data_IF_281081319101
#
_entry.id   IF_281081319101
#
_cell.length_a   1.000
_cell.length_b   1.000
_cell.length_c   1.000
_cell.angle_alpha   90.00
_cell.angle_beta   90.00
_cell.angle_gamma   90.00
#
_symmetry.space_group_name_H-M   'P 1'
#
loop_
_entity.id
_entity.type
_entity.pdbx_description
1 polymer ?
#
# COMPACT_ATOMS: atom_id res chain seq x y z
N UNK A 1 -1.65 -17.97 -9.07
CA UNK A 1 -2.18 -17.73 -8.40
C UNK A 1 -1.92 -18.98 -6.75
N UNK A 2 -2.01 -18.78 -6.21
CA UNK A 2 -1.43 -19.08 -4.44
C UNK A 2 -2.16 -20.33 -4.55
N UNK A 3 -1.67 -21.48 -4.35
CA UNK A 3 -2.57 -22.86 -3.57
C UNK A 3 -2.27 -22.80 -1.93
N UNK A 4 -3.81 -21.57 -2.20
CA UNK A 4 -4.30 -21.12 -0.47
C UNK A 4 -5.51 -22.06 -0.40
N UNK A 5 -5.94 -22.92 -1.09
CA UNK A 5 -7.09 -23.84 -0.71
C UNK A 5 -6.65 -25.29 -0.09
N UNK A 6 -5.69 -25.63 0.17
CA UNK A 6 -5.10 -26.50 0.61
C UNK A 6 -4.45 -26.26 2.25
N UNK A 7 -3.96 -24.98 2.33
CA UNK A 7 -3.49 -23.71 3.43
C UNK A 7 -4.47 -23.48 4.37
N UNK A 8 -5.70 -22.79 3.46
CA UNK A 8 -6.76 -22.94 4.42
C UNK A 8 -7.64 -24.40 5.31
N UNK A 9 -7.71 -25.04 4.15
CA UNK A 9 -8.15 -26.56 5.00
C UNK A 9 -7.23 -26.63 6.55
N UNK A 10 -6.04 -26.62 6.18
CA UNK A 10 -5.11 -26.68 6.91
C UNK A 10 -5.20 -25.79 8.78
N UNK A 11 -5.66 -25.07 8.33
CA UNK A 11 -5.76 -23.71 9.25
C UNK A 11 -7.02 -23.29 9.48
N UNK A 12 -8.11 -23.80 9.15
CA UNK A 12 -9.47 -23.61 9.20
C UNK A 12 -9.46 -23.74 10.49
N UNK A 13 -9.29 -24.54 11.83
CA UNK A 13 -8.75 -24.51 13.01
C UNK A 13 -8.89 -23.07 13.94
N UNK A 14 -7.82 -22.73 13.20
CA UNK A 14 -7.54 -21.64 14.12
C UNK A 14 -8.15 -20.08 13.57
N UNK A 15 -8.34 -20.36 11.97
CA UNK A 15 -9.09 -18.77 11.82
C UNK A 15 -10.11 -18.96 11.79
N UNK A 16 -11.16 -20.15 12.02
CA UNK A 16 -12.45 -20.25 12.69
C UNK A 16 -12.66 -20.27 14.36
N UNK A 17 -11.55 -19.60 15.22
CA UNK A 17 -11.92 -20.25 16.48
C UNK A 17 -12.89 -19.15 16.69
N UNK A 18 -13.39 -19.26 18.02
CA UNK A 18 -14.51 -18.67 18.39
C UNK A 18 -14.29 -17.53 19.43
N UNK A 19 -13.13 -17.29 19.68
CA UNK A 19 -12.83 -16.40 21.11
C UNK A 19 -11.87 -15.11 20.19
N UNK A 20 -11.55 -15.18 18.87
CA UNK A 20 -10.90 -14.58 18.31
C UNK A 20 -11.91 -13.72 17.11
N UNK A 21 -11.59 -12.53 16.44
CA UNK A 21 -12.70 -11.98 16.07
C UNK A 21 -12.43 -12.51 14.58
N UNK A 22 -13.51 -12.65 13.84
CA UNK A 22 -13.66 -13.31 12.62
C UNK A 22 -13.12 -12.46 11.61
N UNK A 23 -12.57 -12.67 10.42
CA UNK A 23 -12.21 -12.44 9.37
C UNK A 23 -13.01 -12.30 8.10
N UNK A 24 -13.78 -11.35 7.71
CA UNK A 24 -14.60 -11.33 6.66
C UNK A 24 -14.04 -11.29 5.74
N UNK A 25 -12.78 -10.97 4.84
CA UNK A 25 -12.87 -10.55 4.15
C UNK A 25 -11.82 -12.11 3.51
N UNK A 26 -12.02 -11.96 2.36
CA UNK A 26 -11.52 -13.51 1.54
C UNK A 26 -10.05 -13.63 1.87
N UNK A 27 -9.57 -12.02 1.26
CA UNK A 27 -7.95 -11.91 0.97
C UNK A 27 -7.32 -11.77 1.92
N UNK A 28 -7.76 -10.90 3.10
CA UNK A 28 -6.99 -11.29 4.56
C UNK A 28 -6.76 -12.51 4.70
N UNK A 29 -7.83 -13.36 5.24
CA UNK A 29 -8.00 -14.61 5.00
C UNK A 29 -6.81 -15.46 4.54
N UNK A 30 -6.65 -15.60 2.74
CA UNK A 30 -5.61 -16.13 2.44
C UNK A 30 -4.05 -15.50 2.71
N UNK A 31 -4.05 -14.13 2.86
CA UNK A 31 -2.59 -13.93 3.05
C UNK A 31 -2.59 -14.26 4.83
N UNK A 32 -3.16 -14.20 5.85
CA UNK A 32 -3.32 -14.79 6.77
C UNK A 32 -2.59 -16.56 7.32
N UNK A 33 -3.19 -17.22 5.96
CA UNK A 33 -2.95 -18.59 6.21
C UNK A 33 -1.35 -18.70 5.93
N UNK A 34 -0.74 -18.02 4.70
CA UNK A 34 0.68 -17.93 4.08
C UNK A 34 1.28 -17.60 5.22
N UNK A 35 1.18 -16.62 6.24
CA UNK A 35 1.91 -15.74 7.42
C UNK A 35 1.59 -16.66 8.12
N UNK A 36 0.91 -17.74 8.48
CA UNK A 36 0.91 -18.74 9.61
C UNK A 36 1.77 -20.16 9.34
N UNK A 37 1.84 -20.31 8.09
CA UNK A 37 2.64 -21.48 7.20
C UNK A 37 4.04 -20.75 7.25
N UNK A 38 4.19 -20.32 7.14
CA UNK A 38 5.88 -18.78 6.61
C UNK A 38 5.93 -19.11 8.26
N UNK A 39 5.87 -18.33 9.35
CA UNK A 39 6.22 -18.92 10.83
C UNK A 39 6.25 -20.40 11.32
N UNK A 40 5.64 -20.98 10.96
CA UNK A 40 5.49 -22.66 11.26
C UNK A 40 6.66 -23.46 10.72
N UNK A 41 7.13 -22.74 9.15
CA UNK A 41 8.48 -23.38 9.19
C UNK A 41 9.67 -21.90 9.64
N UNK A 42 9.76 -21.18 9.95
CA UNK A 42 10.16 -20.81 10.41
C UNK A 42 10.97 -20.99 11.82
N UNK A 43 9.56 -21.54 12.53
CA UNK A 43 9.74 -22.30 14.12
C UNK A 43 10.16 -23.56 14.03
N UNK A 44 9.87 -24.51 13.06
CA UNK A 44 10.57 -25.72 12.68
C UNK A 44 12.24 -25.92 12.01
N UNK A 45 12.52 -24.62 11.29
CA UNK A 45 14.19 -24.16 10.97
C UNK A 45 14.90 -23.82 12.70
N UNK A 46 14.17 -23.09 13.32
CA UNK A 46 15.11 -22.93 14.76
C UNK A 46 15.10 -23.69 15.89
N UNK A 47 13.76 -24.38 15.29
CA UNK A 47 14.19 -26.35 16.61
C UNK A 47 15.21 -27.01 15.89
N UNK A 48 15.23 -26.74 14.69
CA UNK A 48 16.43 -27.39 14.13
C UNK A 48 17.65 -27.84 14.28
N UNK A 49 17.92 -26.31 14.27
CA UNK A 49 19.29 -25.55 14.77
C UNK A 49 19.38 -25.82 16.25
N UNK A 50 18.82 -25.32 17.26
CA UNK A 50 18.70 -25.85 18.66
C UNK A 50 18.84 -27.40 19.30
N UNK A 51 18.05 -28.43 18.01
CA UNK A 51 17.94 -29.98 18.28
C UNK A 51 19.58 -30.28 17.86
N UNK A 52 20.20 -29.98 16.88
CA UNK A 52 21.87 -29.98 16.41
C UNK A 52 22.59 -29.72 17.64
N UNK A 53 22.51 -28.80 18.64
CA UNK A 53 23.61 -27.89 19.48
C UNK A 53 23.05 -29.25 21.19
N UNK A 54 22.28 -30.12 20.86
CA UNK A 54 21.91 -30.72 22.63
C UNK A 54 22.47 -31.81 22.56
N UNK A 55 23.62 -32.12 23.70
CA UNK A 55 24.10 -33.29 23.97
C UNK A 55 22.94 -34.42 24.20
N UNK A 56 23.29 -35.59 23.23
CA UNK A 56 22.19 -36.99 23.71
C UNK A 56 22.56 -37.40 24.81
N UNK A 57 22.48 -36.64 26.27
CA UNK A 57 22.16 -37.20 27.35
C UNK A 57 20.88 -37.25 28.55
N UNK A 58 19.39 -37.26 27.51
CA UNK A 58 18.59 -37.34 28.57
C UNK A 58 17.57 -38.54 27.38
N UNK A 59 18.32 -39.44 28.11
CA UNK A 59 16.92 -40.98 28.37
C UNK A 59 15.95 -40.41 29.06
N UNK A 60 15.31 -39.78 28.61
CA UNK A 60 13.67 -39.45 29.10
C UNK A 60 12.94 -40.50 28.00
N UNK A 61 12.57 -41.58 27.76
CA UNK A 61 11.69 -42.56 27.03
C UNK A 61 9.88 -41.56 27.39
N UNK A 62 9.95 -41.08 26.16
CA UNK A 62 8.11 -40.07 26.13
C UNK A 62 8.10 -39.18 24.99
N UNK A 63 7.82 -39.85 23.94
CA UNK A 63 7.19 -38.93 22.53
C UNK A 63 7.39 -38.07 22.56
N UNK A 64 8.67 -37.62 21.80
CA UNK A 64 8.73 -36.57 21.13
C UNK A 64 8.10 -36.07 20.24
N UNK A 65 6.85 -36.14 20.25
CA UNK A 65 5.96 -35.10 19.61
C UNK A 65 4.97 -34.20 20.11
N UNK A 66 5.70 -33.50 21.47
CA UNK A 66 5.06 -32.42 21.82
C UNK A 66 5.40 -31.24 21.21
N UNK A 67 4.93 -30.72 19.71
CA UNK A 67 4.37 -29.99 19.35
C UNK A 67 3.83 -28.79 20.34
N UNK A 68 4.74 -28.09 21.14
CA UNK A 68 4.48 -27.21 21.78
C UNK A 68 4.06 -25.70 20.87
N UNK A 69 3.29 -26.01 20.48
CA UNK A 69 2.97 -24.85 19.76
C UNK A 69 2.73 -23.75 20.66
N UNK A 70 3.27 -22.30 20.55
CA UNK A 70 3.08 -21.29 21.42
C UNK A 70 1.32 -20.87 21.06
N UNK A 71 0.19 -21.07 21.65
CA UNK A 71 -0.67 -20.21 21.57
C UNK A 71 -0.96 -19.16 21.26
N UNK A 72 0.02 -18.75 22.51
CA UNK A 72 -0.17 -17.07 22.51
C UNK A 72 0.41 -16.59 21.39
N UNK A 73 1.37 -16.75 20.52
CA UNK A 73 1.80 -16.32 19.11
C UNK A 73 1.20 -16.47 18.35
N UNK A 74 0.43 -17.87 18.13
CA UNK A 74 -0.97 -18.29 16.84
C UNK A 74 -1.93 -17.36 16.99
N UNK A 75 -2.43 -16.66 18.45
CA UNK A 75 -3.09 -15.87 18.53
C UNK A 75 -3.07 -14.17 18.58
N UNK A 76 -1.90 -14.11 18.71
CA UNK A 76 -1.34 -12.76 18.75
C UNK A 76 -0.95 -12.20 17.10
N UNK A 77 -0.80 -13.49 16.18
CA UNK A 77 -0.63 -12.82 15.09
C UNK A 77 -1.70 -12.86 14.30
N UNK A 78 -2.91 -13.72 14.55
CA UNK A 78 -3.96 -13.79 14.45
C UNK A 78 -5.08 -12.66 14.40
N UNK A 79 -4.63 -12.12 15.55
CA UNK A 79 -4.89 -10.41 16.20
C UNK A 79 -4.80 -9.30 15.47
N UNK A 80 -3.64 -9.58 15.15
CA UNK A 80 -2.61 -8.18 15.14
C UNK A 80 -2.37 -8.01 13.83
N UNK A 81 -2.27 -9.08 13.09
CA UNK A 81 -1.93 -8.90 11.61
C UNK A 81 -3.79 -7.94 10.41
N UNK A 82 -4.29 -8.97 10.31
CA UNK A 82 -5.44 -8.50 9.81
C UNK A 82 -5.82 -6.69 9.88
N UNK A 83 -4.97 -6.35 10.98
CA UNK A 83 -5.63 -5.08 11.56
C UNK A 83 -4.58 -4.09 10.67
N UNK A 84 -3.45 -4.45 10.33
CA UNK A 84 -2.33 -3.03 10.06
C UNK A 84 -3.18 -3.03 8.86
N UNK A 85 -2.97 -1.29 9.34
CA UNK A 85 -3.26 -0.21 8.06
C UNK A 85 -2.70 -0.57 6.45
N UNK A 86 -1.87 -1.10 6.00
CA UNK A 86 -1.03 -1.39 4.58
C UNK A 86 -2.30 -2.59 4.18
N UNK A 87 -3.21 -3.80 4.75
CA UNK A 87 -4.14 -4.30 3.94
C UNK A 87 -5.33 -3.57 3.33
N UNK A 88 -5.68 -2.13 3.50
CA UNK A 88 -6.40 -1.26 3.21
C UNK A 88 -5.77 -0.55 2.28
N UNK A 89 -4.79 0.05 3.13
CA UNK A 89 -4.01 1.17 1.45
C UNK A 89 -3.21 0.10 0.24
N UNK A 90 -2.62 -0.52 0.48
CA UNK A 90 -1.14 -1.22 0.55
C UNK A 90 -1.56 -2.71 -0.31
N UNK A 91 -1.22 -2.99 -1.77
CA UNK A 91 -1.29 -4.83 -1.97
C UNK A 91 -0.68 -5.12 -1.27
N UNK A 92 -0.89 -6.00 -0.63
CA UNK A 92 -0.47 -7.25 0.09
C UNK A 92 -0.30 -8.72 -0.72
N UNK A 93 1.55 -8.78 -0.49
CA UNK A 93 2.16 -10.12 -1.32
C UNK A 93 3.09 -10.63 -0.56
N UNK A 94 2.34 -11.81 0.52
CA UNK A 94 3.22 -12.47 1.05
C UNK A 94 4.66 -12.90 0.52
N UNK A 95 5.31 -13.12 1.03
CA UNK A 95 6.94 -13.59 0.62
C UNK A 95 7.14 -14.95 0.80
N UNK A 96 7.51 -15.88 0.38
CA UNK A 96 8.06 -17.33 0.43
C UNK A 96 9.51 -17.92 1.06
N UNK A 97 10.12 -16.59 0.82
CA UNK A 97 11.80 -16.46 0.89
C UNK A 97 11.91 -15.26 0.96
N UNK A 98 13.71 -14.93 1.51
CA UNK A 98 14.01 -13.05 1.92
C UNK A 98 13.78 -12.27 0.86
N UNK A 99 13.72 -12.84 -0.33
CA UNK A 99 13.75 -12.08 -1.51
C UNK A 99 12.32 -11.93 -2.31
N UNK A 100 11.55 -11.38 -2.30
CA UNK A 100 10.69 -11.22 -3.40
C UNK A 100 10.81 -10.62 -4.91
N UNK A 101 10.34 -11.29 -6.10
CA UNK A 101 9.99 -10.09 -6.66
C UNK A 101 8.77 -9.86 -7.55
N UNK A 102 8.61 -8.57 -8.15
CA UNK A 102 7.39 -7.73 -8.29
C UNK A 102 7.70 -7.60 -9.97
N UNK A 103 6.24 -8.21 -10.56
CA UNK A 103 6.66 -7.76 -12.30
C UNK A 103 5.16 -6.82 -12.68
N UNK A 104 5.94 -6.01 -13.58
CA UNK A 104 5.12 -4.84 -14.06
C UNK A 104 5.14 -4.79 -15.57
N UNK A 105 3.84 -5.14 -16.33
CA UNK A 105 4.43 -5.25 -17.72
C UNK A 105 3.84 -3.92 -18.40
N UNK A 106 4.76 -3.54 -19.12
CA UNK A 106 4.45 -2.52 -20.43
C UNK A 106 4.31 -2.41 -21.50
N UNK A 107 2.86 -2.07 -22.15
CA UNK A 107 3.09 -1.91 -23.60
C UNK A 107 3.67 -0.86 -24.22
N UNK A 108 4.62 -1.12 -25.47
CA UNK A 108 5.24 0.25 -25.91
C UNK A 108 5.15 -0.49 -27.67
N UNK A 109 5.36 1.25 -27.88
CA UNK A 109 5.27 1.59 -29.81
C UNK A 109 6.92 1.24 -30.27
N UNK A 110 6.43 -0.07 -31.11
CA UNK A 110 7.76 -0.15 -31.81
C UNK A 110 8.59 -1.34 -31.73
N UNK A 111 9.41 -0.87 -30.56
CA UNK A 111 10.40 -1.93 -29.92
C UNK A 111 10.03 -1.71 -28.13
N UNK A 112 10.88 -2.80 -27.61
CA UNK A 112 10.81 -2.96 -26.11
C UNK A 112 11.49 -1.90 -25.48
N UNK A 113 12.32 -0.34 -25.88
CA UNK A 113 12.43 0.51 -25.31
C UNK A 113 11.59 2.04 -26.09
N UNK A 114 10.60 1.85 -26.62
CA UNK A 114 9.85 2.72 -27.51
C UNK A 114 8.79 3.40 -25.89
N UNK A 115 7.90 4.16 -26.75
CA UNK A 115 7.40 5.01 -26.09
C UNK A 115 6.40 4.07 -25.53
N UNK A 116 5.46 4.13 -24.03
CA UNK A 116 4.77 3.63 -23.76
C UNK A 116 3.62 3.85 -24.02
N UNK A 117 2.55 2.95 -24.72
CA UNK A 117 1.46 2.81 -25.19
C UNK A 117 0.31 2.50 -23.94
N UNK A 118 -0.83 2.68 -24.43
CA UNK A 118 -2.43 2.15 -23.05
C UNK A 118 -2.17 3.57 -21.99
N UNK A 119 -1.46 4.14 -21.29
CA UNK A 119 -0.98 5.05 -20.43
C UNK A 119 -1.55 6.29 -20.63
N UNK A 120 -0.87 7.44 -22.00
CA UNK A 120 -1.22 8.40 -22.55
C UNK A 120 -2.41 8.63 -23.72
N UNK A 121 -2.34 9.48 -24.11
CA UNK A 121 -3.71 9.52 -24.93
C UNK A 121 -3.04 8.76 -26.22
N UNK A 122 -3.94 8.12 -26.93
CA UNK A 122 -4.10 7.21 -27.90
C UNK A 122 -3.38 7.69 -29.33
N UNK A 123 -2.83 7.79 -29.89
CA UNK A 123 -2.21 8.51 -31.03
C UNK A 123 -2.99 7.77 -32.24
N UNK A 124 -3.48 8.63 -32.84
CA UNK A 124 -4.73 8.14 -34.13
C UNK A 124 -4.02 7.82 -35.35
N UNK A 125 -2.72 8.15 -35.37
CA UNK A 125 -2.26 8.01 -36.47
C UNK A 125 -0.88 6.84 -36.53
N UNK A 126 -0.66 5.87 -35.47
CA UNK A 126 0.51 4.74 -35.29
C UNK A 126 -0.53 3.48 -36.13
N UNK A 127 -1.88 2.93 -36.05
CA UNK A 127 -2.03 2.21 -36.92
C UNK A 127 -2.30 2.36 -38.35
N UNK A 128 -2.33 3.79 -38.81
CA UNK A 128 -3.04 3.52 -39.68
C UNK A 128 -1.38 4.24 -41.21
N UNK A 129 -0.51 4.06 -39.91
CA UNK A 129 0.82 4.17 -41.56
C UNK A 129 1.56 2.56 -40.84
N UNK A 130 2.51 2.47 -42.02
CA UNK A 130 3.86 1.71 -41.86
C UNK A 130 4.62 1.68 -40.95
N UNK A 131 5.30 1.01 -40.57
CA UNK A 131 6.55 1.23 -39.74
C UNK A 131 7.25 1.80 -39.41
N UNK A 132 7.88 2.95 -40.70
CA UNK A 132 8.71 3.64 -40.91
C UNK A 132 7.89 5.56 -41.12
N UNK A 133 6.31 5.53 -41.38
CA UNK A 133 5.75 6.29 -41.31
C UNK A 133 6.02 7.20 -42.58
N UNK A 134 6.37 6.70 -43.80
CA UNK A 134 6.12 7.27 -44.95
C UNK A 134 4.88 6.93 -45.90
N UNK A 135 4.21 5.81 -45.13
CA UNK A 135 2.69 4.98 -46.04
C UNK A 135 2.06 5.44 -44.82
N UNK A 136 0.74 6.22 -45.36
CA UNK A 136 -0.46 6.41 -44.36
C UNK A 136 -1.68 7.46 -44.79
N UNK A 137 -2.52 7.28 -43.90
CA UNK A 137 -3.62 8.42 -44.13
C UNK A 137 -2.77 9.84 -43.06
N UNK A 138 -2.29 10.54 -43.87
CA UNK A 138 -1.43 11.73 -42.73
C UNK A 138 -2.30 12.68 -41.83
N UNK A 139 -2.05 12.95 -41.25
CA UNK A 139 -2.75 13.84 -39.71
C UNK A 139 -3.07 14.83 -41.09
N UNK A 140 -4.77 15.00 -40.13
CA UNK A 140 -5.46 16.31 -40.71
C UNK A 140 -5.85 17.34 -39.41
N UNK A 141 -4.74 18.35 -39.84
CA UNK A 141 -4.46 19.51 -38.87
C UNK A 141 -3.23 19.25 -38.60
N UNK A 142 -3.28 20.73 -37.45
CA UNK A 142 -2.08 20.75 -36.39
C UNK A 142 -2.04 20.42 -35.40
N UNK A 143 -1.00 19.85 -34.79
CA UNK A 143 -0.79 19.20 -33.30
C UNK A 143 -1.96 20.03 -32.34
N UNK A 144 -2.35 19.24 -31.84
CA UNK A 144 -3.44 19.28 -30.63
C UNK A 144 -3.95 18.55 -29.71
N UNK A 145 -2.93 18.98 -28.59
CA UNK A 145 -2.97 18.31 -27.56
C UNK A 145 -4.13 18.14 -26.38
N UNK A 146 -4.92 19.78 -26.46
CA UNK A 146 -5.54 20.10 -25.53
C UNK A 146 -7.06 20.37 -25.85
N UNK A 147 -8.19 19.55 -25.74
CA UNK A 147 -9.07 19.78 -26.49
C UNK A 147 -9.95 21.21 -25.77
N UNK A 148 -9.54 22.12 -24.67
CA UNK A 148 -9.90 22.95 -24.29
C UNK A 148 -9.79 23.92 -25.16
N UNK A 149 -9.25 24.04 -26.16
CA UNK A 149 -8.55 25.36 -26.98
C UNK A 149 -9.48 24.87 -28.24
N UNK A 150 -10.35 24.30 -27.70
CA UNK A 150 -11.78 24.31 -29.02
C UNK A 150 -12.38 25.53 -29.78
N UNK A 151 -12.69 26.33 -28.40
CA UNK A 151 -12.76 27.83 -28.77
C UNK A 151 -12.13 29.06 -29.24
N UNK A 152 -10.90 28.54 -29.67
CA UNK A 152 -9.51 29.65 -30.34
C UNK A 152 -9.76 29.68 -31.57
N UNK A 153 -9.40 30.98 -31.66
CA UNK A 153 -9.35 31.05 -33.57
C UNK A 153 -7.86 31.92 -33.78
N UNK A 154 -7.38 30.99 -34.42
CA UNK A 154 -7.78 29.93 -35.80
C UNK A 154 -8.14 28.68 -35.17
N UNK A 155 -9.31 27.85 -35.32
CA UNK A 155 -10.12 27.02 -34.99
C UNK A 155 -8.59 26.14 -34.61
N UNK A 156 -8.94 25.34 -33.43
CA UNK A 156 -7.93 24.54 -33.01
C UNK A 156 -7.55 22.92 -34.23
N UNK A 157 -6.30 22.60 -33.49
CA UNK A 157 -5.86 21.99 -33.87
C UNK A 157 -5.89 20.77 -33.52
N UNK A 158 -6.92 19.71 -33.46
CA UNK A 158 -6.85 18.76 -33.25
C UNK A 158 -6.40 17.92 -34.18
N UNK A 159 -5.22 16.74 -33.66
CA UNK A 159 -4.64 15.87 -34.78
C UNK A 159 -5.80 14.70 -34.80
N UNK A 160 -6.05 14.44 -36.22
CA UNK A 160 -6.95 13.62 -36.36
C UNK A 160 -6.27 12.85 -37.34
N UNK A 161 -6.45 11.26 -37.19
CA UNK A 161 -5.98 10.75 -38.87
C UNK A 161 -6.91 10.03 -39.53
N UNK A 162 -6.99 10.21 -41.02
CA UNK A 162 -7.72 9.35 -41.82
C UNK A 162 -7.04 7.83 -41.57
N UNK A 163 -7.83 6.35 -42.12
CA UNK A 163 -7.12 5.04 -42.38
C UNK A 163 -6.57 5.02 -43.95
N UNK A 164 -5.99 4.33 -43.83
CA UNK A 164 -5.43 3.91 -45.45
C UNK A 164 -6.08 3.62 -46.63
N UNK A 165 -5.42 4.21 -47.90
CA UNK A 165 -6.45 3.78 -48.76
C UNK A 165 -6.32 2.53 -49.11
N UNK A 166 -7.19 2.06 -50.11
CA UNK A 166 -6.82 0.30 -50.61
C UNK A 166 -5.44 0.36 -51.04
N UNK A 167 -5.38 1.51 -51.80
CA UNK A 167 -3.91 0.88 -52.61
C UNK A 167 -2.82 1.29 -51.48
N UNK A 168 -2.70 1.65 -50.41
CA UNK A 168 -1.72 1.45 -49.74
C UNK A 168 -1.58 0.63 -48.57
N UNK A 169 -3.07 -0.06 -48.34
CA UNK A 169 -3.34 -1.08 -47.81
C UNK A 169 -2.99 -2.52 -48.41
N UNK A 170 -2.79 -2.52 -49.84
CA UNK A 170 -2.20 -3.31 -50.80
C UNK A 170 -0.51 -3.71 -50.50
N UNK A 171 0.06 -2.39 -50.10
CA UNK A 171 1.55 -1.95 -50.27
C UNK A 171 2.20 -2.14 -48.96
N UNK A 172 1.27 -2.36 -47.86
CA UNK A 172 1.55 -3.37 -46.40
C UNK A 172 2.19 -4.46 -46.54
N UNK A 173 3.25 -4.15 -46.19
CA UNK A 173 4.03 -5.64 -46.51
C UNK A 173 4.97 -6.36 -47.26
N UNK A 174 4.77 -5.39 -48.77
CA UNK A 174 5.34 -5.77 -49.95
C UNK A 174 7.31 -5.59 -50.00
N UNK A 175 7.72 -4.91 -49.04
CA UNK A 175 8.84 -4.54 -49.49
C UNK A 175 9.51 -4.37 -48.02
N UNK A 176 10.83 -4.41 -47.56
CA UNK A 176 11.71 -4.06 -46.17
C UNK A 176 11.30 -2.66 -45.93
N UNK A 177 10.64 -1.55 -46.66
CA UNK A 177 10.24 -0.29 -46.01
C UNK A 177 8.64 -0.35 -45.71
N UNK A 178 7.98 -1.47 -46.25
CA UNK A 178 6.51 -1.20 -45.64
C UNK A 178 6.23 -1.90 -44.95
N UNK A 179 6.44 -2.13 -43.76
CA UNK A 179 6.54 -2.75 -42.56
C UNK A 179 5.26 -2.36 -42.20
N UNK A 180 4.14 -3.31 -41.33
CA UNK A 180 3.38 -3.23 -40.54
C UNK A 180 4.02 -2.42 -38.83
N UNK A 181 3.05 -1.40 -38.47
CA UNK A 181 3.43 -0.76 -37.08
C UNK A 181 2.96 -1.83 -36.09
N UNK A 182 4.75 -1.64 -35.54
CA UNK A 182 4.56 -3.02 -34.45
C UNK A 182 4.44 -2.04 -32.80
N UNK A 183 3.62 -3.31 -32.28
CA UNK A 183 3.87 -3.05 -30.91
C UNK A 183 4.27 -4.10 -29.95
N UNK A 184 5.14 -3.73 -28.86
CA UNK A 184 6.20 -4.62 -28.01
C UNK A 184 5.53 -4.49 -26.71
N UNK A 185 6.16 -5.58 -25.89
CA UNK A 185 5.81 -5.28 -24.58
C UNK A 185 7.10 -5.50 -23.58
N UNK A 186 7.36 -4.68 -22.00
CA UNK A 186 8.70 -4.92 -22.09
C UNK A 186 8.04 -5.06 -20.00
N UNK A 187 8.73 -6.39 -19.94
CA UNK A 187 8.52 -6.43 -18.72
C UNK A 187 9.68 -6.24 -17.55
N UNK A 188 9.05 -5.44 -16.40
CA UNK A 188 9.87 -4.58 -15.47
C UNK A 188 10.12 -5.65 -14.61
N UNK A 189 11.27 -5.39 -13.25
CA UNK A 189 10.90 -6.40 -11.94
C UNK A 189 11.84 -5.52 -11.36
N UNK A 190 10.80 -5.47 -10.35
CA UNK A 190 11.43 -4.90 -8.37
C UNK A 190 11.57 -6.49 -8.03
N UNK A 191 12.37 -5.82 -7.19
CA UNK A 191 13.70 -6.35 -6.17
C UNK A 191 12.78 -6.12 -4.63
N UNK A 192 12.31 -6.89 -3.80
CA UNK A 192 12.10 -6.65 -2.38
C UNK A 192 12.75 -7.96 -1.71
N UNK A 193 13.81 -6.79 -0.91
CA UNK A 193 14.33 -7.90 0.35
C UNK A 193 13.69 -7.76 1.51
N UNK A 194 13.51 -8.75 2.72
CA UNK A 194 13.17 -8.63 3.42
C UNK A 194 13.87 -8.16 5.02
N UNK A 195 13.70 -6.84 5.42
CA UNK A 195 14.28 -6.18 6.62
C UNK A 195 13.49 -6.99 7.77
N UNK A 196 14.31 -6.59 8.86
CA UNK A 196 14.48 -6.84 10.58
C UNK A 196 13.83 -5.98 10.92
N UNK A 197 12.85 -5.96 11.72
CA UNK A 197 12.26 -5.54 12.75
C UNK A 197 12.44 -6.08 14.39
N UNK A 198 13.48 -5.31 15.24
CA UNK A 198 12.68 -6.11 16.57
C UNK A 198 13.26 -5.04 17.89
N UNK A 199 12.63 -5.58 18.62
CA UNK A 199 12.44 -4.97 20.22
C UNK A 199 12.13 -6.21 21.30
N UNK A 200 12.76 -5.70 22.70
CA UNK A 200 12.92 -6.33 23.46
C UNK A 200 12.91 -5.81 24.72
N UNK A 201 12.19 -6.81 25.96
CA UNK A 201 11.78 -6.06 27.32
C UNK A 201 12.89 -6.95 27.78
N UNK A 202 12.95 -6.63 29.25
CA UNK A 202 13.82 -7.30 30.10
C UNK A 202 13.19 -6.82 31.85
N UNK A 203 12.47 -7.65 32.43
CA UNK A 203 11.72 -7.50 33.90
C UNK A 203 12.14 -8.35 34.57
N UNK A 204 11.95 -7.89 35.72
CA UNK A 204 12.92 -8.76 37.09
C UNK A 204 11.82 -9.64 37.69
N UNK A 205 12.34 -10.83 38.33
CA UNK A 205 11.61 -11.70 39.17
C UNK A 205 10.62 -11.14 40.33
N UNK A 206 10.97 -10.36 40.62
CA UNK A 206 10.27 -9.60 41.91
C UNK A 206 9.30 -8.62 41.23
N UNK A 207 9.47 -8.44 40.45
CA UNK A 207 8.57 -7.21 39.52
C UNK A 207 6.88 -7.89 39.29
N UNK A 208 7.16 -9.67 38.41
CA UNK A 208 6.33 -10.55 37.95
C UNK A 208 5.80 -11.04 39.18
N UNK A 209 6.75 -11.11 40.64
CA UNK A 209 5.96 -12.20 41.58
C UNK A 209 4.66 -10.88 42.44
N UNK A 210 5.13 -9.51 42.62
CA UNK A 210 4.34 -8.38 42.95
C UNK A 210 2.90 -7.73 42.04
N UNK A 211 3.32 -7.94 41.02
CA UNK A 211 2.15 -7.28 40.11
C UNK A 211 0.96 -8.72 39.62
N UNK A 212 1.63 -10.49 39.72
CA UNK A 212 0.76 -11.23 40.12
C UNK A 212 0.28 -11.02 41.56
N UNK A 213 0.88 -11.00 42.84
CA UNK A 213 0.08 -10.97 43.93
C UNK A 213 -0.60 -9.95 44.24
N UNK A 214 -0.81 -8.87 43.83
CA UNK A 214 -1.24 -7.43 44.12
C UNK A 214 -2.44 -6.96 43.20
N UNK A 215 -2.33 -7.20 41.75
CA UNK A 215 -2.91 -6.91 40.80
C UNK A 215 -3.50 -8.16 40.13
N UNK A 216 -2.93 -9.47 40.11
CA UNK A 216 -3.64 -10.54 39.39
C UNK A 216 -2.87 -10.88 37.64
N UNK A 217 -2.14 -10.25 37.12
CA UNK A 217 -1.70 -9.82 36.20
C UNK A 217 -0.27 -10.44 36.00
N UNK A 218 -0.40 -10.92 34.73
CA UNK A 218 0.91 -11.74 34.20
C UNK A 218 1.97 -10.71 33.72
N UNK A 219 3.04 -10.96 34.41
CA UNK A 219 4.01 -9.20 33.80
C UNK A 219 4.64 -9.76 32.28
N UNK A 220 4.57 -11.39 31.83
CA UNK A 220 5.23 -11.53 30.75
C UNK A 220 3.96 -11.02 29.60
N UNK A 221 2.88 -11.68 29.72
CA UNK A 221 1.38 -11.31 28.63
C UNK A 221 1.62 -9.47 29.08
N UNK A 222 1.53 -9.02 29.81
CA UNK A 222 1.54 -7.56 30.02
C UNK A 222 2.37 -7.07 28.87
N UNK A 223 3.49 -7.12 28.94
CA UNK A 223 4.90 -6.71 28.21
C UNK A 223 4.56 -7.41 26.98
N UNK A 224 4.33 -8.80 26.52
CA UNK A 224 3.72 -9.26 25.36
C UNK A 224 3.22 -8.60 24.77
N UNK A 225 1.96 -8.12 25.42
CA UNK A 225 0.78 -7.16 24.49
C UNK A 225 1.47 -5.88 24.32
N UNK A 226 2.24 -5.28 25.01
CA UNK A 226 3.06 -3.64 24.97
C UNK A 226 4.06 -3.84 23.72
N UNK A 227 4.88 -4.53 23.76
CA UNK A 227 5.93 -4.86 22.41
C UNK A 227 4.75 -5.02 21.35
N UNK A 228 4.17 -6.18 21.22
CA UNK A 228 3.19 -6.08 20.54
C UNK A 228 2.78 -5.38 19.28
N UNK A 229 2.41 -4.49 20.53
CA UNK A 229 1.29 -3.33 20.24
C UNK A 229 2.24 -2.02 19.27
N UNK A 230 3.24 -1.49 20.03
CA UNK A 230 3.99 -0.95 19.33
C UNK A 230 4.96 -1.01 18.14
N UNK A 231 4.98 -2.75 17.86
CA UNK A 231 6.02 -3.22 16.91
C UNK A 231 5.18 -2.81 15.75
N UNK A 232 3.52 -3.18 15.81
CA UNK A 232 2.66 -3.20 15.06
C UNK A 232 2.47 -1.24 14.47
N UNK A 233 2.43 -0.35 15.54
CA UNK A 233 2.04 0.56 15.23
C UNK A 233 3.44 1.49 15.18
N UNK A 234 4.81 1.09 14.58
CA UNK A 234 5.82 1.75 14.20
C UNK A 234 5.60 0.87 12.53
N UNK A 235 5.01 0.03 12.21
CA UNK A 235 4.64 -0.67 10.92
C UNK A 235 3.74 -0.05 10.24
N UNK A 236 3.00 0.39 10.72
CA UNK A 236 1.71 0.87 10.19
C UNK A 236 2.25 2.91 10.44
N UNK A 237 2.95 3.35 10.98
CA UNK A 237 3.61 4.69 10.89
C UNK A 237 4.56 4.66 9.53
N UNK A 238 5.43 3.40 9.43
CA UNK A 238 6.48 3.74 8.33
C UNK A 238 5.27 3.62 6.70
N UNK A 239 4.11 2.86 6.80
CA UNK A 239 3.76 2.71 5.34
C UNK A 239 2.52 3.88 5.62
N UNK A 240 2.27 4.76 6.62
CA UNK A 240 1.83 6.28 6.18
C UNK A 240 2.97 7.00 5.91
N UNK A 241 4.46 6.71 6.38
CA UNK A 241 5.39 7.81 5.85
C UNK A 241 5.58 7.25 4.72
N UNK A 242 6.02 6.12 4.68
CA UNK A 242 6.39 5.76 2.94
C UNK A 242 5.09 6.94 1.95
N UNK A 243 3.87 6.69 2.08
CA UNK A 243 3.25 7.09 1.01
C UNK A 243 3.25 8.44 0.73
N UNK A 244 3.66 9.15 1.92
CA UNK A 244 3.80 10.95 2.20
C UNK A 244 5.29 11.22 1.00
N UNK A 245 6.09 10.50 1.76
CA UNK A 245 7.01 10.73 1.13
C UNK A 245 7.23 10.37 -0.89
N UNK A 246 6.36 9.48 -0.96
CA UNK A 246 6.58 9.21 -2.43
C UNK A 246 5.49 9.86 -3.28
N UNK A 247 4.18 9.96 -2.50
CA UNK A 247 3.07 10.86 -3.22
C UNK A 247 3.42 12.07 -3.98
N UNK A 248 2.76 12.21 -5.42
CA UNK A 248 3.21 13.43 -6.16
C UNK A 248 2.26 14.39 -5.54
N UNK A 249 2.65 15.64 -5.86
CA UNK A 249 1.99 16.69 -4.98
C UNK A 249 0.91 17.00 -6.32
N UNK A 250 0.08 16.86 -5.51
CA UNK A 250 -1.43 17.43 -5.59
C UNK A 250 -2.04 19.14 -6.00
N UNK A 251 -3.04 19.55 -6.24
CA UNK A 251 -3.59 20.78 -6.24
C UNK A 251 -2.77 21.77 -6.87
N UNK A 252 -2.44 21.27 -8.31
CA UNK A 252 -1.29 22.11 -9.23
C UNK A 252 -2.71 22.88 -9.85
N UNK A 253 -3.70 22.60 -10.31
CA UNK A 253 -4.14 23.79 -11.22
C UNK A 253 -5.36 24.48 -10.14
N UNK A 254 -5.57 25.39 -10.78
CA UNK A 254 -6.57 26.31 -9.77
C UNK A 254 -6.25 27.07 -8.07
N UNK A 255 -5.17 26.88 -8.00
CA UNK A 255 -4.44 27.06 -6.62
C UNK A 255 -3.30 27.88 -6.76
N UNK A 256 -3.45 29.12 -5.42
CA UNK A 256 -2.46 29.76 -5.68
C UNK A 256 -1.20 29.62 -5.67
N UNK A 257 -1.20 28.31 -4.88
CA UNK A 257 0.51 27.80 -4.77
C UNK A 257 -0.03 26.50 -4.79
N UNK A 258 1.16 25.55 -5.94
CA UNK A 258 0.60 24.69 -6.32
C UNK A 258 0.87 23.42 -4.86
N UNK A 259 0.81 22.38 -4.80
CA UNK A 259 0.35 21.33 -3.71
C UNK A 259 -0.31 22.54 -2.06
N UNK A 260 -0.59 23.32 -1.94
CA UNK A 260 -1.48 24.10 -1.19
C UNK A 260 -2.52 24.30 -1.60
N UNK A 261 -3.68 24.04 -0.51
CA UNK A 261 -5.43 23.87 -0.62
C UNK A 261 -5.37 25.29 -0.04
N UNK A 262 -5.95 26.87 -0.23
CA UNK A 262 -5.59 27.24 0.46
C UNK A 262 -7.49 28.04 1.19
N UNK A 263 -8.22 27.48 2.14
CA UNK A 263 -9.30 27.61 2.21
C UNK A 263 -9.93 29.31 2.12
N UNK A 264 -9.25 30.20 2.07
CA UNK A 264 -9.60 31.44 2.00
C UNK A 264 -9.37 32.14 1.11
N UNK A 265 -8.28 31.53 0.19
CA UNK A 265 -7.89 31.95 -0.81
C UNK A 265 -8.58 31.00 -2.55
N UNK A 266 -8.32 29.74 -2.35
CA UNK A 266 -8.89 29.01 -3.51
C UNK A 266 -10.11 28.38 -3.42
N UNK A 267 -10.88 28.41 -2.05
CA UNK A 267 -12.40 28.21 -1.84
C UNK A 267 -13.17 29.03 -2.55
N UNK A 268 -14.38 29.27 -3.08
CA UNK A 268 -15.32 30.50 -3.45
C UNK A 268 -16.41 30.42 -2.57
N UNK A 269 -16.18 29.93 -1.17
CA UNK A 269 -17.50 30.15 0.03
C UNK A 269 -17.34 31.26 0.64
N UNK A 270 -18.72 31.48 1.04
CA UNK A 270 -18.34 32.80 2.14
C UNK A 270 -18.55 31.97 2.93
N UNK A 271 -19.27 31.18 3.58
CA UNK A 271 -19.39 30.42 4.85
C UNK A 271 -18.41 29.28 5.13
N UNK A 272 -18.02 28.74 6.24
CA UNK A 272 -16.91 27.67 5.92
C UNK A 272 -17.64 26.45 5.78
N UNK A 273 -19.16 26.14 6.04
CA UNK A 273 -19.23 25.06 4.96
C UNK A 273 -19.32 24.90 3.45
N UNK A 274 -19.54 26.08 2.88
CA UNK A 274 -19.09 26.66 1.59
C UNK A 274 -17.98 26.31 1.30
N UNK A 275 -16.89 26.55 1.82
CA UNK A 275 -15.44 26.53 1.77
C UNK A 275 -14.96 25.02 2.11
N UNK A 276 -15.53 24.21 3.09
CA UNK A 276 -15.31 23.19 3.25
C UNK A 276 -15.80 21.92 2.00
N UNK A 277 -16.77 22.32 1.36
CA UNK A 277 -17.24 21.95 0.23
C UNK A 277 -16.18 22.16 -1.34
N UNK A 278 -15.88 23.67 -1.10
CA UNK A 278 -14.61 23.73 -1.95
C UNK A 278 -13.36 22.71 -1.66
N UNK A 279 -13.34 22.09 -0.98
CA UNK A 279 -11.77 21.35 -0.04
C UNK A 279 -12.70 20.06 -1.20
N UNK A 280 -13.23 19.93 -0.69
CA UNK A 280 -14.20 18.13 -1.26
C UNK A 280 -13.80 18.52 -2.70
N UNK A 281 -14.11 19.26 -3.41
CA UNK A 281 -13.77 19.44 -5.30
C UNK A 281 -12.29 19.12 -5.91
N UNK A 282 -11.79 19.93 -4.48
CA UNK A 282 -10.58 19.61 -4.92
C UNK A 282 -10.03 18.08 -4.63
N UNK A 283 -10.24 17.31 -3.85
CA UNK A 283 -9.92 15.98 -3.12
C UNK A 283 -10.76 15.46 -4.69
N UNK A 284 -11.47 15.41 -5.32
CA UNK A 284 -12.29 15.07 -6.25
C UNK A 284 -11.44 15.36 -7.59
N UNK A 285 -10.70 16.25 -7.58
CA UNK A 285 -10.22 16.79 -8.93
C UNK A 285 -8.79 15.69 -8.63
N UNK A 286 -7.70 15.63 -7.88
CA UNK A 286 -6.68 15.13 -7.64
C UNK A 286 -7.11 13.87 -7.54
N UNK A 287 -8.30 12.89 -7.18
CA UNK A 287 -8.74 11.54 -7.80
C UNK A 287 -9.27 11.32 -9.24
N UNK A 288 -9.62 12.49 -9.42
CA UNK A 288 -9.32 11.77 -11.54
C UNK A 288 -8.11 12.04 -11.87
N UNK A 289 -7.60 12.75 -10.95
CA UNK A 289 -5.92 13.10 -11.70
C UNK A 289 -5.17 12.09 -11.63
N UNK A 290 -5.24 10.95 -10.38
CA UNK A 290 -4.73 9.73 -10.86
C UNK A 290 -5.37 8.61 -11.53
N UNK A 291 -6.76 8.97 -11.65
CA UNK A 291 -6.80 7.87 -12.70
C UNK A 291 -7.04 8.50 -14.19
N UNK A 292 -6.96 9.59 -14.59
CA UNK A 292 -6.28 10.07 -15.97
C UNK A 292 -4.51 9.56 -15.96
N UNK A 293 -3.82 10.05 -14.74
CA UNK A 293 -2.47 9.33 -15.28
C UNK A 293 -2.34 7.51 -15.49
N UNK A 294 -3.00 6.95 -14.07
CA UNK A 294 -2.59 5.80 -13.88
C UNK A 294 -3.64 4.79 -15.10
N UNK A 295 -4.56 5.40 -15.40
CA UNK A 295 -5.85 4.41 -16.51
C UNK A 295 -6.00 3.38 -16.25
N UNK A 296 -5.86 3.39 -14.73
CA UNK A 296 -6.49 2.13 -13.78
C UNK A 296 -7.24 2.62 -13.17
N UNK A 297 -7.75 3.38 -12.62
CA UNK A 297 -9.05 3.84 -11.70
C UNK A 297 -8.82 5.28 -10.83
N UNK A 298 -9.88 5.40 -10.51
CA UNK A 298 -10.02 6.86 -9.84
C UNK A 298 -9.84 6.85 -8.21
N UNK A 299 -8.43 7.30 -8.05
CA UNK A 299 -8.56 7.82 -6.49
C UNK A 299 -9.58 6.87 -5.97
N UNK A 300 -9.81 6.26 -4.49
CA UNK A 300 -10.47 5.15 -3.43
C UNK A 300 -9.62 5.77 -2.38
N UNK A 301 -8.92 5.83 -1.79
CA UNK A 301 -8.45 6.30 -0.32
C UNK A 301 -8.04 7.62 -0.07
N UNK A 302 -8.37 8.20 1.31
CA UNK A 302 -8.37 9.33 1.40
C UNK A 302 -7.51 8.97 2.97
N UNK A 303 -6.07 9.79 2.97
CA UNK A 303 -5.50 9.20 3.96
C UNK A 303 -5.57 11.00 4.40
N UNK A 304 -5.88 11.81 5.91
CA UNK A 304 -5.86 13.22 6.21
C UNK A 304 -5.55 13.00 7.99
N UNK A 305 -5.79 13.81 8.13
CA UNK A 305 -5.34 14.40 9.36
C UNK A 305 -6.55 14.54 10.08
N UNK A 306 -7.09 14.96 11.62
CA UNK A 306 -8.28 14.69 12.18
C UNK A 306 -8.77 15.86 11.86
N UNK A 307 -8.22 17.12 11.58
CA UNK A 307 -9.11 18.36 11.65
C UNK A 307 -9.82 18.35 10.40
N UNK A 308 -9.06 17.69 9.02
CA UNK A 308 -9.46 17.77 7.74
C UNK A 308 -10.16 16.98 7.65
N UNK A 309 -10.90 15.79 8.53
CA UNK A 309 -11.50 14.72 8.70
C UNK A 309 -12.55 15.29 9.39
N UNK A 310 -12.42 16.41 10.22
CA UNK A 310 -13.88 17.01 10.74
C UNK A 310 -14.26 17.77 9.48
N UNK A 311 -13.53 19.06 9.16
CA UNK A 311 -14.14 19.44 7.88
C UNK A 311 -15.06 18.67 6.98
N UNK A 312 -14.31 17.87 6.84
CA UNK A 312 -15.26 16.54 5.20
C UNK A 312 -16.75 16.30 6.30
N UNK A 313 -16.77 16.31 7.82
CA UNK A 313 -17.72 16.02 8.42
C UNK A 313 -18.70 17.04 8.84
N UNK A 314 -18.49 17.82 8.84
CA UNK A 314 -19.24 19.44 8.78
C UNK A 314 -19.54 19.65 7.64
N UNK A 315 -18.81 19.45 6.35
CA UNK A 315 -19.50 19.61 4.98
C UNK A 315 -20.98 18.29 4.75
N UNK A 316 -20.92 17.51 5.57
CA UNK A 316 -22.34 16.80 5.37
C UNK A 316 -22.10 15.69 4.65
N UNK A 317 -21.19 14.97 3.80
CA UNK A 317 -20.45 14.47 3.44
C UNK A 317 -19.75 13.20 4.02
N UNK A 318 -19.41 13.48 4.63
CA UNK A 318 -18.85 11.92 5.75
C UNK A 318 -19.72 11.00 6.04
N UNK A 319 -20.18 9.80 5.52
CA UNK A 319 -20.77 9.13 6.20
C UNK A 319 -20.48 8.43 7.31
N UNK A 320 -20.49 8.45 8.43
CA UNK A 320 -19.98 7.49 9.30
C UNK A 320 -21.06 6.33 9.25
N UNK A 321 -19.66 4.97 8.75
CA UNK A 321 -20.24 3.76 8.93
C UNK A 321 -20.89 3.75 10.68
N UNK A 322 -22.40 2.91 10.80
CA UNK A 322 -23.28 2.92 12.11
C UNK A 322 -22.07 1.64 12.51
N UNK A 323 -21.19 1.12 11.95
CA UNK A 323 -20.48 0.49 12.77
C UNK A 323 -19.23 0.62 13.52
N UNK A 324 -19.11 1.90 13.34
CA UNK A 324 -18.16 2.89 14.92
C UNK A 324 -19.44 3.62 15.98
N UNK A 325 -19.54 2.14 16.24
CA UNK A 325 -20.38 2.54 17.35
C UNK A 325 -20.01 3.72 18.20
N UNK A 326 -20.43 4.74 18.89
CA UNK A 326 -19.75 5.76 19.41
C UNK A 326 -18.64 6.39 19.90
N UNK A 327 -17.51 5.02 20.41
CA UNK A 327 -16.10 5.00 20.43
C UNK A 327 -15.63 5.47 19.22
N UNK A 328 -15.07 6.12 19.23
CA UNK A 328 -13.52 6.50 18.06
C UNK A 328 -12.32 5.69 19.04
N UNK A 329 -12.82 4.58 19.08
CA UNK A 329 -11.67 3.77 19.23
C UNK A 329 -10.21 4.15 18.50
N UNK A 330 -9.62 4.84 18.71
CA UNK A 330 -7.90 4.09 18.07
C UNK A 330 -7.96 3.00 18.43
N UNK A 331 -7.55 1.93 17.20
CA UNK A 331 -7.16 0.82 17.71
C UNK A 331 -5.81 0.89 18.20
N UNK A 332 -5.36 0.13 19.02
CA UNK A 332 -3.84 -0.02 19.53
C UNK A 332 -2.63 -0.03 18.54
N UNK A 333 -3.27 -0.52 17.07
CA UNK A 333 -2.47 -0.69 15.92
C UNK A 333 -2.33 0.87 15.55
N UNK A 334 -3.00 1.74 15.64
CA UNK A 334 -2.90 3.12 15.30
C UNK A 334 -4.11 3.04 13.54
N UNK A 335 -4.16 2.49 13.36
CA UNK A 335 -5.20 1.80 12.49
C UNK A 335 -6.93 2.79 12.03
N UNK A 336 -7.05 3.96 12.28
CA UNK A 336 -8.17 4.43 12.27
C UNK A 336 -8.84 4.65 11.04
N UNK A 337 -9.91 3.68 10.71
CA UNK A 337 -10.81 4.13 9.50
C UNK A 337 -11.86 5.05 9.99
N UNK A 338 -12.35 6.20 9.39
CA UNK A 338 -13.60 7.36 9.91
C UNK A 338 -14.57 6.68 9.46
N UNK A 339 -14.50 6.65 8.11
CA UNK A 339 -15.99 6.02 7.27
C UNK A 339 -15.22 6.17 5.81
N UNK A 340 -16.79 6.12 5.08
CA UNK A 340 -16.65 6.38 3.60
C UNK A 340 -17.02 7.76 3.04
N UNK A 341 -16.69 8.52 1.96
CA UNK A 341 -16.82 9.50 1.73
C UNK A 341 -17.59 9.87 0.19
N UNK A 342 -18.48 9.81 0.46
CA UNK A 342 -19.84 9.49 -0.91
C UNK A 342 -19.82 8.55 -1.06
N UNK A 343 -19.92 7.33 -0.44
CA UNK A 343 -20.09 5.79 -1.17
C UNK A 343 -19.39 5.62 -1.83
N UNK A 344 -17.95 5.98 -1.90
CA UNK A 344 -16.49 5.95 -2.76
C UNK A 344 -15.08 6.16 -2.67
N UNK A 345 -15.05 6.58 -0.97
CA UNK A 345 -13.65 7.54 -0.39
C UNK A 345 -13.71 6.73 0.71
N UNK A 346 -12.87 5.50 0.83
CA UNK A 346 -12.43 5.43 2.54
C UNK A 346 -11.69 6.11 3.12
N UNK A 347 -12.43 7.13 3.79
CA UNK A 347 -11.07 8.01 4.69
C UNK A 347 -10.52 7.17 6.21
N UNK A 348 -8.95 7.56 5.95
CA UNK A 348 -8.45 6.89 6.95
C UNK A 348 -7.74 8.00 7.67
N UNK A 349 -7.87 8.56 9.22
CA UNK A 349 -7.28 9.31 10.07
C UNK A 349 -5.56 9.24 10.61
N UNK A 350 -5.02 9.91 10.41
CA UNK A 350 -3.53 9.77 10.82
C UNK A 350 -3.50 10.00 11.98
N UNK A 351 -3.55 9.35 13.30
CA UNK A 351 -3.29 9.67 14.80
C UNK A 351 -2.47 10.43 15.08
N UNK A 352 -0.97 10.25 14.50
CA UNK A 352 0.00 10.99 14.61
C UNK A 352 0.24 11.89 14.10
N UNK A 353 -0.94 13.06 12.90
CA UNK A 353 -0.87 14.26 12.20
C UNK A 353 -0.29 15.60 13.38
N UNK A 354 0.52 15.94 13.18
CA UNK A 354 0.44 17.29 14.43
C UNK A 354 -0.47 18.37 14.54
N UNK A 355 -1.11 18.29 15.36
CA UNK A 355 -2.25 19.46 15.82
C UNK A 355 -1.71 20.73 16.02
N UNK A 356 -1.00 21.14 14.96
CA UNK A 356 -0.87 22.33 14.34
C UNK A 356 -1.33 22.99 13.19
N UNK A 357 -1.90 23.82 13.55
CA UNK A 357 -2.71 24.68 12.12
C UNK A 357 -2.21 24.83 10.80
N UNK A 358 -0.61 24.79 10.67
CA UNK A 358 0.20 25.14 9.78
C UNK A 358 0.24 23.94 8.64
N UNK A 359 -0.11 22.44 9.52
CA UNK A 359 0.15 21.24 8.80
C UNK A 359 -0.83 20.49 8.98
N UNK A 360 -1.56 20.94 8.59
CA UNK A 360 -2.90 20.33 7.91
C UNK A 360 -2.43 19.60 6.29
N UNK A 361 -3.16 18.25 6.04
CA UNK A 361 -2.94 17.57 5.02
C UNK A 361 -3.75 16.44 4.47
N UNK A 362 -3.91 15.92 3.25
CA UNK A 362 -4.32 15.07 3.05
C UNK A 362 -4.05 14.46 1.87
N UNK A 363 -3.95 13.30 2.02
CA UNK A 363 -3.61 12.14 0.55
C UNK A 363 -5.02 11.69 -0.02
N UNK A 364 -4.46 11.53 -1.37
CA UNK A 364 -5.06 10.54 -1.98
C UNK A 364 -4.85 9.42 -2.96
N UNK A 365 -5.05 8.30 -3.00
CA UNK A 365 -4.84 7.57 -3.22
C UNK A 365 -5.35 6.30 -4.29
N UNK A 366 -5.22 5.65 -4.70
CA UNK A 366 -5.73 4.33 -5.47
C UNK A 366 -5.24 3.06 -5.02
N UNK A 367 -5.81 2.13 -4.91
CA UNK A 367 -6.12 0.71 -4.92
C UNK A 367 -7.26 0.18 -5.43
N UNK A 368 -6.93 -1.12 -6.23
CA UNK A 368 -7.69 -1.63 -6.94
C UNK A 368 -7.90 -2.85 -6.57
N UNK A 369 -8.80 -3.93 -6.64
CA UNK A 369 -9.40 -4.58 -6.28
C UNK A 369 -8.39 -6.30 -6.09
N UNK A 370 -7.37 -5.89 -7.15
CA UNK A 370 -6.23 -7.04 -7.32
C UNK A 370 -5.38 -6.55 -6.32
N UNK A 371 -4.54 -7.50 -5.74
CA UNK A 371 -3.27 -7.29 -4.82
C UNK A 371 -2.16 -7.20 -5.70
N UNK A 372 -1.89 -6.91 -6.74
CA UNK A 372 -1.27 -6.04 -7.69
C UNK A 372 -1.43 -5.14 -8.46
N UNK A 373 -2.99 -4.67 -8.01
CA UNK A 373 -2.98 -3.05 -8.33
C UNK A 373 -3.33 -1.92 -7.26
N UNK A 374 -2.13 -1.31 -7.05
CA UNK A 374 -1.88 -0.76 -5.60
C UNK A 374 -0.64 0.15 -5.79
N UNK A 375 -0.51 1.29 -5.67
CA UNK A 375 0.62 2.17 -5.87
C UNK A 375 2.03 1.87 -4.81
N UNK A 376 1.30 0.92 -3.70
CA UNK A 376 2.49 0.65 -2.64
C UNK A 376 2.55 -0.93 -2.27
N UNK A 377 3.48 -2.03 -2.49
CA UNK A 377 3.27 -3.43 -1.60
C UNK A 377 4.26 -3.55 -0.73
N UNK A 378 3.06 -4.31 0.64
CA UNK A 378 3.63 -4.40 1.06
C UNK A 378 3.75 -6.15 1.37
N UNK A 379 5.22 -6.80 1.48
CA UNK A 379 5.64 -8.06 1.37
C UNK A 379 5.54 -8.55 2.96
N UNK A 380 5.13 -8.86 3.84
CA UNK A 380 5.28 -9.98 4.84
C UNK A 380 6.09 -10.95 4.40
N UNK A 381 7.44 -11.14 5.31
CA UNK A 381 7.65 -12.78 5.22
C UNK A 381 7.34 -13.39 6.63
N UNK A 382 7.81 -13.13 7.42
CA UNK A 382 8.17 -13.53 8.70
C UNK A 382 7.35 -12.81 9.99
N UNK A 383 6.07 -13.06 10.11
CA UNK A 383 5.09 -12.72 10.69
C UNK A 383 6.16 -12.37 12.13
N UNK A 384 5.24 -11.78 13.13
CA UNK A 384 5.72 -11.27 14.88
C UNK A 384 6.38 -12.58 15.54
N UNK A 385 7.24 -13.20 15.80
CA UNK A 385 8.11 -13.86 16.87
C UNK A 385 8.51 -13.37 17.79
N UNK A 386 8.16 -14.27 19.06
CA UNK A 386 8.47 -14.31 20.55
C UNK A 386 9.53 -14.64 20.27
N UNK A 387 10.69 -14.03 20.85
CA UNK A 387 11.67 -14.88 21.85
C UNK A 387 11.80 -15.43 23.48
N UNK A 388 11.85 -15.74 24.29
CA UNK A 388 11.98 -16.20 25.32
C UNK A 388 13.54 -16.24 25.57
N UNK A 389 13.99 -16.21 26.29
CA UNK A 389 15.86 -15.82 26.73
C UNK A 389 15.94 -14.99 28.41
N UNK A 390 16.74 -15.89 29.32
CA UNK A 390 17.22 -15.77 30.32
C UNK A 390 18.46 -14.93 30.22
N UNK A 391 19.14 -13.71 30.55
CA UNK A 391 20.19 -13.20 30.69
C UNK A 391 21.11 -13.92 32.01
N UNK A 392 22.37 -14.01 31.02
CA UNK A 392 23.26 -15.10 31.41
C UNK A 392 24.11 -14.34 32.98
N UNK A 393 24.34 -13.15 32.98
CA UNK A 393 24.23 -12.56 34.40
C UNK A 393 23.45 -12.02 35.36
N UNK A 394 22.75 -12.03 34.85
CA UNK A 394 21.46 -11.44 35.81
C UNK A 394 20.29 -12.10 35.89
N UNK A 395 20.18 -13.64 35.32
CA UNK A 395 18.96 -14.31 35.76
C UNK A 395 17.77 -13.30 35.43
N UNK A 396 17.76 -12.57 34.80
CA UNK A 396 16.34 -12.14 34.40
C UNK A 396 15.72 -12.46 33.15
N UNK A 397 14.37 -12.77 33.42
CA UNK A 397 13.98 -12.87 31.71
C UNK A 397 13.60 -12.30 31.08
N UNK A 398 14.10 -12.01 29.54
CA UNK A 398 14.00 -11.41 28.51
C UNK A 398 13.05 -11.72 27.71
N UNK A 399 12.14 -11.12 26.68
CA UNK A 399 11.18 -11.10 25.91
C UNK A 399 11.57 -10.38 24.73
N UNK A 400 11.56 -10.72 23.45
CA UNK A 400 12.27 -10.39 22.38
C UNK A 400 10.78 -10.51 21.33
N UNK A 401 10.49 -9.93 20.86
CA UNK A 401 9.97 -9.82 19.22
C UNK A 401 10.65 -9.21 18.25
N UNK A 402 10.42 -10.19 17.19
CA UNK A 402 11.22 -9.86 15.78
C UNK A 402 10.46 -10.22 14.74
N UNK A 403 10.23 -9.20 13.49
CA UNK A 403 9.34 -9.40 12.22
C UNK A 403 10.08 -9.52 11.27
N UNK A 404 10.27 -9.53 10.42
CA UNK A 404 10.76 -9.43 8.69
C UNK A 404 9.56 -9.63 8.05
N UNK A 405 9.95 -8.15 6.89
CA UNK A 405 8.94 -7.73 6.00
C UNK A 405 9.47 -6.93 4.98
N UNK A 406 9.20 -6.83 3.71
CA UNK A 406 9.75 -5.47 3.09
C UNK A 406 8.50 -4.51 2.56
N UNK A 407 8.47 -3.69 2.32
CA UNK A 407 7.96 -2.62 1.44
C UNK A 407 8.53 -1.79 0.11
N UNK A 408 7.84 -1.90 -0.73
CA UNK A 408 7.99 -1.87 -2.43
C UNK A 408 6.86 -0.36 -2.83
N UNK A 409 7.59 0.21 -3.36
CA UNK A 409 6.66 1.38 -4.06
C UNK A 409 6.24 0.49 -5.77
N UNK A 410 5.50 0.90 -6.69
CA UNK A 410 4.69 0.40 -7.78
C UNK A 410 5.96 0.47 -8.74
N UNK A 411 6.50 -0.38 -9.81
CA UNK A 411 7.64 -0.43 -10.69
C UNK A 411 7.20 1.27 -11.91
N UNK A 412 5.49 1.64 -11.97
CA UNK A 412 5.71 2.17 -12.64
C UNK A 412 5.53 3.73 -12.11
N UNK A 413 6.37 4.26 -11.60
CA UNK A 413 6.19 5.12 -10.91
C UNK A 413 7.97 6.26 -11.63
N UNK A 414 7.65 7.23 -11.55
CA UNK A 414 8.41 8.10 -12.42
C UNK A 414 9.32 8.11 -11.68
N UNK A 415 11.10 7.59 -11.58
CA UNK A 415 11.92 7.75 -11.03
C UNK A 415 13.12 7.06 -11.02
N UNK A 416 13.97 7.01 -11.16
CA UNK A 416 15.16 5.95 -11.10
C UNK A 416 14.85 5.15 -9.53
N UNK A 417 14.50 3.82 -9.92
CA UNK A 417 14.24 3.42 -8.86
C UNK A 417 16.17 3.07 -8.64
N UNK A 418 16.51 3.39 -7.31
CA UNK A 418 18.02 3.54 -7.01
C UNK A 418 17.99 2.20 -6.49
N UNK A 419 18.47 1.09 -7.39
CA UNK A 419 19.14 -0.33 -6.51
C UNK A 419 19.36 0.19 -5.15
N UNK A 420 18.62 -0.29 -4.01
CA UNK A 420 19.19 0.26 -2.65
C UNK A 420 20.21 -1.62 -2.62
N UNK A 421 21.04 -1.03 -1.91
CA UNK A 421 22.42 -2.08 -2.22
C UNK A 421 21.99 -2.45 -0.16
N UNK A 422 21.31 -2.25 -0.09
CA UNK A 422 21.38 -2.19 1.92
C UNK A 422 19.37 -3.21 2.20
N UNK A 423 19.22 -3.53 1.12
CA UNK A 423 17.58 -3.75 1.32
C UNK A 423 16.18 -2.71 1.85
N UNK A 424 17.10 -1.76 2.07
CA UNK A 424 16.44 -0.45 2.25
C UNK A 424 15.21 -0.07 0.80
N UNK A 425 14.28 1.09 1.49
CA UNK A 425 13.55 1.12 0.70
C UNK A 425 13.77 1.86 -0.25
N UNK A 426 13.81 2.05 -1.17
CA UNK A 426 14.42 3.22 -2.31
C UNK A 426 12.99 3.91 -2.95
N UNK A 427 12.43 4.69 -1.65
CA UNK A 427 11.77 5.38 -2.23
C UNK A 427 11.67 7.04 -2.39
N UNK A 428 11.75 6.72 -4.05
CA UNK A 428 12.33 8.07 -4.58
C UNK A 428 10.85 9.36 -4.23
N UNK A 429 11.09 10.96 -3.75
CA UNK A 429 10.41 11.38 -3.32
C UNK A 429 9.42 12.21 -4.33
N UNK A 430 7.83 12.07 -4.32
CA UNK A 430 7.18 13.04 -5.15
C UNK A 430 6.89 11.79 -6.32
N UNK A 431 7.16 10.61 -6.74
CA UNK A 431 7.68 10.32 -7.83
C UNK A 431 6.22 8.95 -8.37
N UNK A 432 4.96 8.54 -7.23
CA UNK A 432 4.50 7.60 -7.03
C UNK A 432 3.24 8.52 -7.78
N UNK A 433 2.78 8.08 -8.87
CA UNK A 433 1.46 8.59 -9.57
C UNK A 433 0.07 8.17 -8.94
N UNK A 434 0.24 6.94 -8.36
CA UNK A 434 -1.31 6.35 -7.40
C UNK A 434 -1.65 7.07 -5.87
N UNK A 435 -0.60 8.19 -5.60
CA UNK A 435 -1.06 9.13 -4.50
C UNK A 435 -0.85 10.55 -4.95
N UNK A 436 -1.54 11.04 -3.93
CA UNK A 436 -1.50 12.77 -4.57
C UNK A 436 -1.68 13.31 -3.00
N UNK A 437 -0.29 13.96 -2.53
CA UNK A 437 -0.68 14.96 -1.22
C UNK A 437 -0.60 16.44 -1.23
N UNK A 438 -1.43 16.57 -0.98
CA UNK A 438 -1.63 18.28 -0.42
C UNK A 438 -1.77 18.70 0.96
N UNK A 439 -1.30 20.17 1.28
CA UNK A 439 -1.49 20.54 2.58
C UNK A 439 -2.90 21.33 2.48
N UNK A 440 -3.20 21.53 3.65
CA UNK A 440 -4.42 22.49 3.15
C UNK A 440 -3.71 23.67 4.74
N UNK A 441 -4.23 24.61 4.11
CA UNK A 441 -4.01 25.87 5.16
C UNK A 441 -5.39 26.74 5.07
N UNK A 442 -5.35 27.62 6.25
CA UNK A 442 -6.60 28.25 7.07
C UNK A 442 -7.56 27.70 6.71
N UNK A 443 -7.62 26.06 7.62
CA UNK A 443 -8.46 25.58 7.88
C UNK A 443 -9.71 26.38 8.97
N UNK A 444 -9.42 26.94 9.41
CA UNK A 444 -9.61 27.68 11.09
C UNK A 444 -8.43 28.55 11.81
#
# INVERSE_FOLDING_TARGET
MFQTEHLQEKWQPVLEHPDLPKIEDAYKRAVTTIILENQEKSLKEDRAFLSEAAPTNSSFGGNASMDSWDPILISLVRRAMPNLIAYDICGVQPMTGPTGLIFAMRARFASQDGAEALVDEAFPDISNQNAAGTIGGGDIGATETNPSVLMDSPAGTHTSATGQTTAQGEALGDSGTNQFAEMAFSIEKHTVTAVTRALKAEYTMELAQDLKAIHGLDAEQELANILSAEVLAEINREVVRNIYVSAVIGAQANTTNAGIFDLDTDSNGRWSVEKFKGLMFALERDANAIGQQTRRGKGNIILCSADVASALQMAGVLDYTPALNNNLNVDDTSSTFAGTLNGRYKVYIDPYAANISASQYYVVGYKGTSPYDAGMFYCPYVPLQMVRAVGENTFQPKIGFKTRYGIAANPFHTGTVGASTDGAISITSASNKYYRKVKVANLM
#
